data_IF_173542944267
#
_entry.id   IF_173542944267
#
_cell.length_a   1.000
_cell.length_b   1.000
_cell.length_c   1.000
_cell.angle_alpha   90.00
_cell.angle_beta   90.00
_cell.angle_gamma   90.00
#
_symmetry.space_group_name_H-M   'P 1'
#
loop_
_entity.id
_entity.type
_entity.pdbx_description
1 polymer ?
#
# COMPACT_ATOMS: atom_id res chain seq x y z
N UNK A 1 -18.06 11.08 -7.91
CA UNK A 1 -16.79 10.86 -6.37
C UNK A 1 -15.81 9.54 -6.61
N UNK A 2 -16.78 8.45 -6.35
CA UNK A 2 -15.81 7.32 -6.58
C UNK A 2 -14.88 7.03 -7.62
N UNK A 3 -15.31 7.18 -8.97
CA UNK A 3 -14.66 7.51 -10.05
C UNK A 3 -13.39 8.44 -10.04
N UNK A 4 -13.28 9.33 -9.78
CA UNK A 4 -12.53 10.11 -9.64
C UNK A 4 -11.34 9.48 -8.37
N UNK A 5 -11.45 9.03 -7.43
CA UNK A 5 -11.15 8.54 -6.23
C UNK A 5 -10.03 7.36 -6.60
N UNK A 6 -10.97 6.94 -7.50
CA UNK A 6 -9.98 5.08 -8.48
C UNK A 6 -9.33 5.54 -9.18
N UNK A 7 -9.87 6.60 -9.85
CA UNK A 7 -8.29 7.31 -11.06
C UNK A 7 -7.22 7.75 -10.73
N UNK A 8 -7.51 8.88 -9.00
CA UNK A 8 -6.43 9.20 -8.38
C UNK A 8 -5.39 7.71 -7.74
N UNK A 9 -6.29 7.08 -7.53
CA UNK A 9 -5.28 5.87 -6.95
C UNK A 9 -4.35 5.17 -7.92
N UNK A 10 -5.16 5.19 -9.16
CA UNK A 10 -4.34 4.47 -10.49
C UNK A 10 -2.81 5.72 -10.43
N UNK A 11 -3.40 6.94 -10.51
CA UNK A 11 -2.12 7.84 -10.60
C UNK A 11 -1.43 8.23 -9.59
N UNK A 12 -1.57 7.68 -8.65
CA UNK A 12 -0.70 7.29 -7.16
C UNK A 12 0.29 6.25 -7.91
N UNK A 13 -0.41 5.23 -7.56
CA UNK A 13 0.28 4.10 -8.18
C UNK A 13 1.57 4.05 -9.54
N UNK A 14 0.84 4.70 -10.10
CA UNK A 14 1.19 4.67 -11.88
C UNK A 14 2.72 5.90 -11.38
N UNK A 15 2.62 7.28 -11.06
CA UNK A 15 3.71 7.90 -10.42
C UNK A 15 4.40 7.00 -9.23
N UNK A 16 4.43 6.59 -8.79
CA UNK A 16 4.85 5.65 -7.41
C UNK A 16 5.75 4.96 -8.11
N UNK A 17 6.02 3.72 -9.28
CA UNK A 17 6.58 2.97 -10.09
C UNK A 17 7.55 3.87 -10.60
N UNK A 18 7.62 5.36 -11.23
CA UNK A 18 8.23 6.17 -11.71
C UNK A 18 8.90 7.06 -10.68
N UNK A 19 9.09 6.58 -9.46
CA UNK A 19 9.37 7.61 -8.04
C UNK A 19 9.21 9.18 -8.16
N UNK A 20 7.88 9.57 -8.77
CA UNK A 20 7.61 10.78 -8.89
C UNK A 20 6.89 11.31 -7.32
N UNK A 21 7.28 12.38 -7.11
CA UNK A 21 6.67 12.58 -5.59
C UNK A 21 5.08 12.73 -5.86
N UNK A 22 5.15 13.53 -6.92
CA UNK A 22 3.63 13.43 -7.22
C UNK A 22 2.48 12.91 -6.80
N UNK A 23 3.13 11.67 -6.76
CA UNK A 23 2.20 10.33 -6.32
C UNK A 23 1.29 10.78 -4.40
N UNK A 24 2.82 11.16 -4.13
CA UNK A 24 1.65 11.51 -2.46
C UNK A 24 0.81 12.45 -2.49
N UNK A 25 0.75 13.27 -3.76
CA UNK A 25 -0.29 14.65 -3.94
C UNK A 25 -1.54 13.63 -4.34
N UNK A 26 -1.79 12.85 -5.33
CA UNK A 26 -2.81 12.16 -5.55
C UNK A 26 -2.95 10.85 -4.34
N UNK A 27 -2.40 10.75 -3.93
CA UNK A 27 -2.66 9.41 -2.60
C UNK A 27 -3.64 10.10 -1.49
N UNK A 28 -3.06 11.79 -1.26
CA UNK A 28 -3.92 12.51 -0.19
C UNK A 28 -5.38 12.70 -0.80
N UNK A 29 -5.36 13.09 -2.00
CA UNK A 29 -6.72 13.49 -3.06
C UNK A 29 -7.20 12.62 -2.95
N UNK A 30 -6.84 10.81 -3.46
CA UNK A 30 -7.53 9.78 -3.23
C UNK A 30 -8.18 9.34 -1.93
N UNK A 31 -7.44 9.42 -0.79
CA UNK A 31 -8.06 9.21 0.65
C UNK A 31 -8.76 10.13 0.84
N UNK A 32 -8.77 11.04 0.67
CA UNK A 32 -9.45 12.23 0.99
C UNK A 32 -10.65 12.14 1.03
N UNK A 33 -11.07 11.51 -0.81
CA UNK A 33 -12.68 11.75 -1.51
C UNK A 33 -12.80 10.21 -0.77
N UNK A 34 -12.34 8.92 -0.43
CA UNK A 34 -12.65 7.71 0.15
C UNK A 34 -12.87 7.75 1.55
N UNK A 35 -12.06 9.04 2.25
CA UNK A 35 -12.80 9.04 3.49
C UNK A 35 -14.54 9.79 3.54
N UNK A 36 -14.37 10.32 3.03
CA UNK A 36 -16.00 10.94 2.40
C UNK A 36 -17.04 10.04 2.28
N UNK A 37 -16.59 9.18 1.40
CA UNK A 37 -17.87 8.20 0.65
C UNK A 37 -17.72 7.03 1.85
N UNK A 38 -16.73 6.72 2.45
CA UNK A 38 -16.55 5.52 3.33
C UNK A 38 -17.20 6.23 4.62
N UNK A 39 -16.95 7.45 4.78
CA UNK A 39 -17.58 7.86 6.05
C UNK A 39 -19.21 7.87 6.04
N UNK A 40 -19.61 8.49 4.69
CA UNK A 40 -21.07 8.45 4.21
C UNK A 40 -21.91 7.22 4.21
N UNK A 41 -20.97 6.20 3.86
CA UNK A 41 -22.07 4.77 4.05
C UNK A 41 -21.80 4.36 5.51
N UNK A 42 -21.43 4.84 6.30
CA UNK A 42 -21.06 4.39 7.69
C UNK A 42 -20.18 3.15 7.82
N UNK A 43 -19.22 3.45 6.96
CA UNK A 43 -17.93 2.42 6.52
C UNK A 43 -16.92 2.90 7.66
N UNK A 44 -17.09 3.32 8.95
CA UNK A 44 -16.05 4.37 9.61
C UNK A 44 -14.79 3.84 10.01
N UNK A 45 -14.53 2.62 10.36
CA UNK A 45 -13.29 1.68 9.91
C UNK A 45 -12.20 2.10 8.60
N UNK A 46 -12.95 2.02 7.48
CA UNK A 46 -11.91 2.28 6.29
C UNK A 46 -12.30 3.37 6.24
N UNK A 47 -12.92 4.31 6.88
CA UNK A 47 -12.85 5.85 6.47
C UNK A 47 -11.56 6.34 7.99
N UNK A 48 -11.39 5.84 9.04
CA UNK A 48 -10.20 5.96 9.19
C UNK A 48 -8.93 5.80 9.07
N UNK A 49 -9.03 4.42 8.50
CA UNK A 49 -7.48 4.08 7.86
C UNK A 49 -7.41 5.07 6.24
N UNK A 50 -8.18 5.68 5.79
CA UNK A 50 -7.86 6.90 4.94
C UNK A 50 -7.50 7.78 5.45
N UNK A 51 -7.61 8.29 6.78
CA UNK A 51 -6.67 9.10 7.60
C UNK A 51 -5.25 8.69 7.66
N UNK A 52 -5.24 7.16 7.90
CA UNK A 52 -3.94 6.86 8.29
C UNK A 52 -3.29 7.03 6.82
N UNK A 53 -3.51 6.88 5.63
CA UNK A 53 -3.04 6.74 4.59
C UNK A 53 -2.14 8.09 4.30
N UNK A 54 -3.76 8.97 4.23
CA UNK A 54 -3.12 10.40 4.54
C UNK A 54 -1.99 10.81 5.19
N UNK A 55 -2.12 10.60 6.35
CA UNK A 55 -0.91 10.61 7.26
C UNK A 55 0.38 10.15 6.66
N UNK A 56 0.58 8.89 6.12
CA UNK A 56 1.60 8.17 5.40
C UNK A 56 1.85 8.95 4.08
N UNK A 57 0.71 9.83 3.53
CA UNK A 57 1.44 10.37 1.95
C UNK A 57 1.98 11.90 2.99
N UNK A 58 1.68 12.41 3.95
CA UNK A 58 2.46 13.43 3.97
C UNK A 58 3.80 13.28 4.71
N UNK A 59 4.47 11.97 4.99
CA UNK A 59 5.10 11.42 5.65
C UNK A 59 6.39 11.04 4.15
N UNK A 60 5.51 9.88 3.50
CA UNK A 60 6.19 10.12 2.29
C UNK A 60 6.71 10.93 1.41
N UNK A 61 5.81 12.17 1.41
CA UNK A 61 6.46 13.03 0.48
C UNK A 61 7.21 13.87 1.53
N UNK A 62 7.46 14.26 2.52
CA UNK A 62 8.75 14.58 3.52
C UNK A 62 10.10 13.91 3.28
N UNK A 63 9.99 12.76 3.08
CA UNK A 63 10.61 11.67 2.64
C UNK A 63 11.46 12.09 1.45
N UNK A 64 10.84 11.69 0.54
CA UNK A 64 10.99 11.93 -0.75
C UNK A 64 11.15 13.92 -1.25
N UNK A 65 10.99 14.34 -0.49
CA UNK A 65 11.58 15.90 -0.51
C UNK A 65 12.49 16.52 -0.01
N UNK A 66 13.60 15.77 0.43
CA UNK A 66 15.38 15.72 1.29
C UNK A 66 15.84 15.90 0.20
N UNK A 67 16.29 16.76 0.42
CA UNK A 67 17.34 17.72 -0.96
C UNK A 67 18.57 17.52 -0.63
N UNK A 68 19.11 17.12 0.59
CA UNK A 68 19.97 17.05 1.35
C UNK A 68 20.63 15.89 0.92
N UNK A 69 19.89 14.61 1.61
CA UNK A 69 20.33 13.22 1.08
C UNK A 69 19.10 12.93 0.19
N UNK A 70 19.17 12.74 -0.93
CA UNK A 70 18.22 11.93 -1.74
C UNK A 70 18.03 10.82 -1.53
N UNK A 71 16.87 10.48 -1.41
CA UNK A 71 16.29 9.00 -0.91
C UNK A 71 16.57 8.13 -2.16
N UNK A 72 17.50 7.11 -1.81
CA UNK A 72 17.61 6.15 -3.13
C UNK A 72 16.41 5.01 -2.79
N UNK A 73 16.44 4.26 -4.02
CA UNK A 73 16.19 2.43 -3.24
C UNK A 73 16.83 1.88 -3.03
N UNK A 74 16.16 1.33 -1.62
CA UNK A 74 17.24 0.86 -0.69
C UNK A 74 16.21 -0.85 -0.56
N UNK A 75 17.04 -1.88 0.43
CA UNK A 75 16.79 -3.04 0.85
C UNK A 75 16.42 -3.08 2.30
N UNK A 76 15.61 -3.57 2.95
CA UNK A 76 15.94 -4.10 4.11
C UNK A 76 16.56 -5.38 4.41
N UNK A 77 17.08 -5.40 5.93
CA UNK A 77 17.65 -6.67 5.89
C UNK A 77 16.47 -7.79 6.47
N UNK A 78 16.90 -8.88 6.51
CA UNK A 78 16.32 -10.20 6.78
C UNK A 78 15.93 -9.67 8.13
N UNK A 79 16.49 -9.43 9.42
CA UNK A 79 15.96 -9.30 10.60
C UNK A 79 14.79 -7.84 10.62
N UNK A 80 15.06 -7.51 9.93
CA UNK A 80 13.46 -6.41 9.57
C UNK A 80 12.47 -6.89 8.85
N UNK A 81 12.38 -7.58 7.81
CA UNK A 81 11.51 -8.39 7.46
C UNK A 81 10.92 -9.11 8.24
N UNK A 82 11.69 -9.75 9.32
CA UNK A 82 11.15 -11.22 10.04
C UNK A 82 10.12 -10.57 11.20
N UNK A 83 10.66 -9.05 11.71
CA UNK A 83 9.95 -8.49 12.71
C UNK A 83 9.15 -7.61 12.60
N UNK A 84 8.66 -6.89 10.52
CA UNK A 84 7.44 -6.18 10.15
C UNK A 84 6.33 -7.89 9.94
N UNK A 85 6.73 -8.85 9.69
CA UNK A 85 6.26 -10.53 9.35
C UNK A 85 5.20 -10.35 10.74
N UNK A 86 6.32 -10.56 11.71
CA UNK A 86 5.61 -11.12 13.04
C UNK A 86 4.93 -10.09 13.81
N UNK A 87 5.41 -8.86 13.90
CA UNK A 87 4.28 -7.36 14.40
C UNK A 87 2.73 -7.89 13.23
N UNK A 88 3.14 -7.73 12.13
CA UNK A 88 1.66 -8.25 10.91
C UNK A 88 0.72 -9.21 11.25
N UNK A 89 1.61 -10.42 11.27
CA UNK A 89 0.88 -11.58 11.94
C UNK A 89 0.28 -11.83 13.42
N UNK A 90 0.79 -10.69 14.53
CA UNK A 90 0.34 -10.74 15.56
C UNK A 90 -0.71 -9.48 15.73
N UNK A 91 -0.86 -8.55 14.94
CA UNK A 91 -2.00 -7.66 14.96
C UNK A 91 -2.80 -8.23 14.19
N UNK A 92 -2.82 -8.60 12.55
CA UNK A 92 -4.10 -9.86 12.28
C UNK A 92 -4.33 -10.57 12.97
N UNK A 93 -3.40 -11.71 14.22
CA UNK A 93 -4.48 -12.53 14.44
C UNK A 93 -5.06 -11.93 15.78
N UNK A 94 -4.73 -10.87 16.61
CA UNK A 94 -5.81 -10.09 17.56
C UNK A 94 -6.57 -9.33 16.78
N UNK A 95 -6.58 -8.41 15.61
CA UNK A 95 -7.53 -7.99 15.63
C UNK A 95 -8.85 -8.69 14.26
N UNK A 96 -7.85 -9.70 13.85
CA UNK A 96 -9.28 -11.16 13.26
C UNK A 96 -9.88 -11.46 14.10
N UNK A 97 -8.90 -12.19 15.39
CA UNK A 97 -9.44 -12.33 16.24
C UNK A 97 -11.28 -11.44 17.27
N UNK A 98 -11.00 -10.12 17.11
CA UNK A 98 -12.11 -9.13 17.24
C UNK A 98 -13.07 -9.11 16.83
N UNK A 99 -12.80 -9.49 15.26
CA UNK A 99 -13.52 -9.27 14.28
C UNK A 99 -14.54 -10.32 14.27
N UNK A 100 -13.97 -11.42 14.71
CA UNK A 100 -14.70 -12.92 13.96
C UNK A 100 -15.31 -13.19 15.70
N UNK A 101 -15.32 -12.58 16.66
CA UNK A 101 -16.28 -12.40 17.32
C UNK A 101 -17.10 -11.37 17.71
N UNK A 102 -17.18 -10.43 17.49
CA UNK A 102 -17.97 -8.86 17.71
C UNK A 102 -18.69 -8.49 16.50
N UNK A 103 -18.21 -8.98 14.92
CA UNK A 103 -18.79 -8.41 14.21
C UNK A 103 -19.34 -9.92 13.03
N UNK A 104 -19.84 -9.63 11.83
CA UNK A 104 -20.53 -10.33 10.99
C UNK A 104 -19.66 -10.43 9.94
N UNK A 105 -18.51 -10.21 10.02
CA UNK A 105 -17.33 -9.95 9.00
C UNK A 105 -16.77 -11.45 8.47
N UNK A 106 -16.85 -11.26 6.97
CA UNK A 106 -16.44 -12.60 6.28
C UNK A 106 -15.50 -12.74 6.07
N UNK A 107 -14.37 -13.41 6.49
CA UNK A 107 -13.01 -13.58 6.43
C UNK A 107 -12.20 -12.91 6.87
N UNK A 108 -12.57 -12.41 8.28
CA UNK A 108 -11.84 -11.71 9.23
C UNK A 108 -10.34 -11.34 9.22
N UNK A 109 -10.05 -12.78 9.26
CA UNK A 109 -8.47 -12.70 9.03
C UNK A 109 -7.85 -12.31 8.00
N UNK A 110 -8.22 -12.62 7.10
CA UNK A 110 -7.72 -12.73 5.77
C UNK A 110 -8.10 -10.76 5.47
N UNK A 111 -8.83 -10.03 6.05
CA UNK A 111 -9.34 -9.11 6.33
C UNK A 111 -8.24 -7.99 6.82
N UNK A 112 -8.21 -8.52 7.88
CA UNK A 112 -6.67 -8.10 8.92
C UNK A 112 -5.33 -7.91 8.40
N UNK A 113 -5.16 -9.08 7.63
CA UNK A 113 -3.75 -9.64 6.85
C UNK A 113 -3.32 -8.90 6.01
N UNK A 114 -4.69 -8.32 5.28
CA UNK A 114 -4.16 -7.53 3.93
C UNK A 114 -4.21 -5.39 4.55
N UNK A 115 -5.30 -5.95 5.50
CA UNK A 115 -4.87 -4.83 6.13
C UNK A 115 -3.13 -4.03 6.71
N UNK A 116 -3.14 -4.54 7.54
CA UNK A 116 -1.88 -4.83 8.21
C UNK A 116 -0.56 -4.74 7.61
N UNK A 117 -0.64 -5.61 6.54
CA UNK A 117 0.63 -5.63 5.38
C UNK A 117 0.37 -4.43 4.84
N UNK A 118 -0.73 -3.85 4.03
CA UNK A 118 -0.79 -2.78 3.72
C UNK A 118 -0.51 -1.49 4.28
N UNK A 119 -0.17 -1.31 6.00
CA UNK A 119 0.36 -0.28 6.60
C UNK A 119 1.43 -0.69 6.73
N UNK A 120 2.31 -2.01 6.55
CA UNK A 120 3.83 -1.87 6.50
C UNK A 120 4.43 -1.41 4.99
N UNK A 121 3.19 -2.14 3.99
CA UNK A 121 3.93 -1.97 2.70
C UNK A 121 3.64 -0.49 1.98
N UNK A 122 3.08 0.39 2.94
CA UNK A 122 3.10 1.90 2.45
C UNK A 122 4.02 2.49 3.48
N UNK A 123 4.39 2.13 4.34
CA UNK A 123 6.03 2.75 4.86
C UNK A 123 6.62 2.39 3.96
N UNK A 124 7.36 1.58 3.64
CA UNK A 124 8.37 1.01 2.52
C UNK A 124 8.42 1.64 1.70
N UNK A 125 7.06 2.05 1.20
CA UNK A 125 7.05 3.12 -0.07
C UNK A 125 7.48 4.41 0.46
N UNK A 126 7.30 4.70 1.24
CA UNK A 126 7.72 6.15 1.93
C UNK A 126 9.29 6.00 2.00
N UNK A 127 9.95 4.80 2.47
CA UNK A 127 11.15 4.83 2.95
C UNK A 127 12.05 4.09 1.59
N UNK A 128 11.19 4.00 0.15
CA UNK A 128 12.04 3.49 -1.21
C UNK A 128 12.58 2.23 -0.55
N UNK A 129 11.68 1.47 -0.15
CA UNK A 129 12.18 -0.36 0.17
C UNK A 129 11.47 -0.69 -0.85
N UNK A 130 12.56 -1.14 -2.00
CA UNK A 130 12.01 -2.41 -3.44
C UNK A 130 11.11 -3.06 -3.10
N UNK A 131 11.29 -3.91 -1.52
CA UNK A 131 10.55 -5.21 -1.13
C UNK A 131 9.15 -4.66 -1.13
N UNK A 132 8.47 -3.53 -0.93
CA UNK A 132 7.37 -3.15 -0.96
C UNK A 132 6.73 -3.61 -1.72
N UNK A 133 7.37 -3.79 -3.15
CA UNK A 133 6.26 -4.46 -4.51
C UNK A 133 6.29 -5.86 -4.07
N UNK A 134 6.66 -6.73 -2.99
CA UNK A 134 6.45 -7.76 -3.02
C UNK A 134 5.62 -8.10 -1.71
N UNK A 135 5.45 -7.20 -1.09
CA UNK A 135 4.13 -6.97 -0.43
C UNK A 135 3.08 -7.00 -0.89
N UNK A 136 3.11 -5.64 -1.24
CA UNK A 136 1.94 -4.82 -2.01
C UNK A 136 1.18 -6.64 -3.33
N UNK A 137 2.49 -7.63 -3.76
CA UNK A 137 1.65 -7.75 -4.68
C UNK A 137 1.00 -9.52 -4.08
N UNK A 138 2.04 -9.55 -2.78
CA UNK A 138 1.13 -10.83 -1.45
C UNK A 138 -0.37 -10.37 -1.14
N UNK A 139 -0.56 -9.10 -0.78
CA UNK A 139 -1.95 -8.69 -0.33
C UNK A 139 -2.65 -8.03 -1.25
N UNK A 140 -2.39 -7.58 -2.46
CA UNK A 140 -3.48 -7.64 -3.67
C UNK A 140 -4.18 -8.76 -4.25
N UNK A 141 -2.89 -9.64 -4.39
CA UNK A 141 -3.21 -11.40 -4.57
C UNK A 141 -4.32 -11.60 -3.82
N UNK A 142 -4.21 -12.03 -2.68
CA UNK A 142 -5.03 -12.13 -1.73
C UNK A 142 -6.25 -11.10 -1.62
N UNK A 143 -6.38 -10.58 -2.12
CA UNK A 143 -7.34 -9.17 -1.99
C UNK A 143 -8.36 -9.62 -3.28
N UNK A 144 -7.65 -10.11 -4.31
CA UNK A 144 -8.65 -10.73 -5.62
C UNK A 144 -9.47 -11.70 -5.07
N UNK A 145 -8.69 -12.91 -4.45
CA UNK A 145 -9.27 -13.73 -4.03
C UNK A 145 -10.50 -13.83 -2.85
N UNK A 146 -10.08 -12.18 -1.80
CA UNK A 146 -11.12 -11.89 -0.74
C UNK A 146 -12.14 -11.14 -1.58
N UNK A 147 -12.25 -10.40 -2.51
CA UNK A 147 -12.95 -9.57 -3.18
C UNK A 147 -13.78 -10.85 -4.12
N UNK A 148 -13.50 -11.77 -4.69
CA UNK A 148 -14.49 -12.76 -5.50
C UNK A 148 -15.27 -13.21 -5.08
N UNK A 149 -14.53 -14.13 -3.21
CA UNK A 149 -15.49 -14.90 -2.36
C UNK A 149 -16.93 -13.77 -1.99
N UNK A 150 -16.86 -12.50 -2.00
CA UNK A 150 -17.67 -11.33 -1.84
C UNK A 150 -19.19 -11.30 -2.87
N UNK A 151 -18.82 -11.36 -4.43
CA UNK A 151 -18.97 -11.33 -5.32
C UNK A 151 -18.58 -10.36 -6.07
N UNK A 152 -17.99 -9.23 -5.57
CA UNK A 152 -17.01 -8.21 -6.20
C UNK A 152 -16.06 -8.34 -7.39
N UNK A 153 -16.53 -8.45 -8.34
CA UNK A 153 -15.75 -9.01 -9.25
C UNK A 153 -15.32 -7.88 -10.03
N UNK A 154 -15.64 -6.53 -10.06
CA UNK A 154 -15.02 -5.60 -10.73
C UNK A 154 -13.97 -4.95 -9.65
N UNK A 155 -13.91 -5.22 -8.45
CA UNK A 155 -13.22 -4.80 -7.40
C UNK A 155 -12.27 -5.73 -7.64
N UNK A 156 -12.42 -6.98 -7.67
CA UNK A 156 -11.06 -8.32 -7.89
C UNK A 156 -10.06 -7.81 -9.13
N UNK A 157 -10.99 -7.80 -9.79
CA UNK A 157 -10.50 -7.28 -11.41
C UNK A 157 -9.51 -5.81 -11.27
N UNK A 158 -9.67 -4.94 -10.81
CA UNK A 158 -8.84 -3.62 -10.36
C UNK A 158 -7.80 -4.17 -9.58
N UNK A 159 -7.70 -5.00 -8.31
CA UNK A 159 -6.95 -5.86 -7.99
C UNK A 159 -5.94 -6.04 -8.85
N UNK A 160 -6.50 -7.18 -9.70
CA UNK A 160 -5.79 -8.10 -10.75
C UNK A 160 -5.43 -6.80 -11.80
N UNK A 161 -5.72 -5.94 -11.82
CA UNK A 161 -4.30 -4.69 -12.68
C UNK A 161 -3.81 -4.64 -11.65
N UNK A 162 -3.62 -4.03 -11.03
CA UNK A 162 -2.86 -4.03 -9.82
C UNK A 162 -1.36 -4.45 -9.87
N UNK A 163 -1.69 -5.95 -9.48
CA UNK A 163 -0.96 -6.81 -9.50
C UNK A 163 0.25 -6.71 -10.86
N UNK A 164 -0.36 -6.66 -12.43
CA UNK A 164 0.38 -6.05 -13.28
C UNK A 164 1.09 -4.72 -13.00
N UNK A 165 0.58 -3.37 -12.50
CA UNK A 165 1.25 -2.19 -12.10
C UNK A 165 2.48 -2.73 -11.39
N UNK A 166 2.51 -3.57 -10.51
CA UNK A 166 3.32 -4.20 -9.09
C UNK A 166 4.41 -4.48 -9.78
N UNK A 167 4.34 -5.84 -10.84
CA UNK A 167 5.44 -6.11 -11.53
C UNK A 167 6.39 -5.07 -12.05
N UNK A 168 6.12 -4.39 -13.25
CA UNK A 168 6.58 -2.95 -13.81
C UNK A 168 7.03 -1.78 -12.82
N UNK A 169 6.67 -1.99 -11.31
CA UNK A 169 7.04 -1.47 -10.53
C UNK A 169 8.47 -1.38 -9.93
N UNK A 170 8.54 -2.90 -9.49
CA UNK A 170 9.43 -3.26 -9.29
C UNK A 170 10.53 -3.15 -10.50
N UNK A 171 9.92 -3.79 -11.65
CA UNK A 171 11.30 -3.44 -12.51
C UNK A 171 11.87 -2.59 -12.26
N UNK A 172 11.31 -1.64 -12.39
CA UNK A 172 11.68 0.02 -12.32
C UNK A 172 12.16 0.39 -11.71
N UNK A 173 12.07 -0.03 -10.05
CA UNK A 173 12.90 0.38 -9.01
C UNK A 173 14.45 -0.63 -9.15
N UNK A 174 14.11 -1.71 -9.34
CA UNK A 174 15.52 -2.15 -9.34
C UNK A 174 16.07 -2.03 -10.93
N UNK A 175 16.24 -1.46 -11.39
CA UNK A 175 17.27 -0.47 -12.87
C UNK A 175 17.12 0.54 -11.67
N UNK A 176 17.02 1.49 -11.30
CA UNK A 176 17.35 2.66 -10.44
C UNK A 176 17.81 2.39 -9.65
N UNK A 177 17.78 1.28 -8.47
CA UNK A 177 18.30 0.70 -8.09
C UNK A 177 20.18 0.58 -8.59
N UNK A 178 20.47 -0.16 -9.62
CA UNK A 178 21.71 -0.97 -10.21
C UNK A 178 22.23 0.16 -10.81
N UNK A 179 21.44 1.26 -11.12
CA UNK A 179 21.59 2.65 -11.53
C UNK A 179 22.80 3.21 -10.50
N UNK A 180 22.30 3.40 -9.86
CA UNK A 180 22.07 4.24 -8.65
C UNK A 180 23.89 3.33 -8.22
N UNK A 181 23.49 2.05 -8.28
CA UNK A 181 25.29 1.38 -7.40
C UNK A 181 26.13 1.69 -8.42
N UNK A 182 25.91 1.79 -9.63
CA UNK A 182 27.13 2.04 -10.70
C UNK A 182 27.93 3.34 -10.46
N UNK A 183 26.73 4.42 -10.86
CA UNK A 183 27.15 5.68 -10.59
C UNK A 183 28.22 6.45 -9.42
N UNK A 184 28.22 5.40 -8.12
CA UNK A 184 28.73 5.19 -6.73
C UNK A 184 29.87 4.60 -6.68
N UNK A 185 30.30 3.64 -7.77
CA UNK A 185 31.73 2.98 -8.32
C UNK A 185 32.57 3.47 -9.43
N UNK A 186 31.96 4.51 -10.05
CA UNK A 186 32.97 5.05 -10.75
C UNK A 186 33.00 6.66 -10.35
#
# INVERSE_FOLDING_TARGET
MEIIAVSLAIIYLLLAVKQNILCWLAAILSSSIFFFIMYSAGLYMEAYLQIFYMLMALYGWSQWRAKELPLFVGTWQLSSHLKALGLILFLSLTSGYILDNHTDAALPYFDAITTWGAVVATYMVAKKLIENWIYWFVIDFISVFLFLSRDLFLTALLFAGYLVIIIFGYKAWKLSMLETKKGINN
#
